data_IF_111867073403
#
_entry.id   IF_111867073403
#
_cell.length_a   1.000
_cell.length_b   1.000
_cell.length_c   1.000
_cell.angle_alpha   90.00
_cell.angle_beta   90.00
_cell.angle_gamma   90.00
#
_symmetry.space_group_name_H-M   'P 1'
#
loop_
_entity.id
_entity.type
_entity.pdbx_description
1 polymer ?
#
# COMPACT_ATOMS: atom_id res chain seq x y z
N UNK A 1 27.37 -17.64 41.78
CA UNK A 1 27.49 -17.59 40.40
C UNK A 1 28.64 -18.36 40.06
N UNK A 2 28.46 -19.16 39.39
CA UNK A 2 28.97 -20.16 38.88
C UNK A 2 28.69 -19.82 37.08
N UNK A 3 30.20 -19.01 36.94
CA UNK A 3 30.55 -18.84 35.29
C UNK A 3 31.11 -20.41 34.49
N UNK A 4 29.59 -20.13 33.53
CA UNK A 4 29.96 -21.52 33.31
C UNK A 4 30.85 -21.53 32.35
N UNK A 5 31.87 -22.20 32.60
CA UNK A 5 33.34 -22.72 31.48
C UNK A 5 33.02 -22.21 30.04
N UNK A 6 33.06 -20.92 29.43
CA UNK A 6 32.77 -20.44 27.79
C UNK A 6 32.79 -22.03 27.16
N UNK A 7 34.06 -23.03 27.26
CA UNK A 7 34.00 -24.26 26.31
C UNK A 7 32.46 -24.98 26.61
N UNK A 8 32.40 -24.86 28.11
CA UNK A 8 31.10 -25.77 28.33
C UNK A 8 30.09 -25.19 27.42
N UNK A 9 29.63 -23.91 27.85
CA UNK A 9 28.71 -23.31 26.58
C UNK A 9 28.80 -23.62 25.46
N UNK A 10 29.94 -23.43 24.37
CA UNK A 10 30.37 -23.63 23.29
C UNK A 10 29.82 -25.12 22.92
N UNK A 11 30.33 -26.13 23.66
CA UNK A 11 29.47 -27.50 23.66
C UNK A 11 28.61 -27.39 23.52
N UNK A 12 27.38 -26.87 24.37
CA UNK A 12 25.99 -26.84 24.01
C UNK A 12 25.45 -26.36 23.46
N UNK A 13 26.07 -25.44 22.55
CA UNK A 13 25.69 -24.67 21.47
C UNK A 13 25.75 -25.39 20.26
N UNK A 14 26.71 -26.40 20.27
CA UNK A 14 26.81 -26.86 19.18
C UNK A 14 26.30 -28.22 19.11
N UNK A 15 25.47 -28.88 20.16
CA UNK A 15 24.92 -29.71 20.30
C UNK A 15 23.37 -28.98 19.76
N UNK A 16 22.63 -28.52 21.03
CA UNK A 16 21.23 -27.57 20.01
C UNK A 16 21.73 -27.48 18.36
N UNK A 17 22.94 -26.89 18.17
CA UNK A 17 22.85 -26.63 16.67
C UNK A 17 22.63 -28.35 15.49
N UNK A 18 23.12 -29.19 16.01
CA UNK A 18 23.16 -30.48 15.49
C UNK A 18 21.73 -30.77 15.77
N UNK A 19 20.94 -30.33 16.70
CA UNK A 19 19.93 -31.02 16.68
C UNK A 19 18.77 -29.81 15.80
N UNK A 20 19.00 -28.59 15.73
CA UNK A 20 17.96 -27.95 14.43
C UNK A 20 18.95 -28.41 13.04
N UNK A 21 19.79 -28.92 12.86
CA UNK A 21 20.31 -29.23 11.49
C UNK A 21 19.70 -30.29 10.87
N UNK A 22 19.40 -31.39 11.98
CA UNK A 22 19.04 -32.78 11.65
C UNK A 22 17.43 -32.50 11.77
N UNK A 23 16.79 -31.76 12.48
CA UNK A 23 15.50 -31.48 12.35
C UNK A 23 15.40 -30.65 10.90
N UNK A 24 15.99 -29.83 10.30
CA UNK A 24 16.05 -29.11 9.10
C UNK A 24 15.95 -29.96 7.98
N UNK A 25 17.34 -31.24 8.05
CA UNK A 25 17.47 -32.44 7.19
C UNK A 25 16.49 -33.03 6.67
N UNK A 26 15.54 -33.60 8.09
CA UNK A 26 14.03 -34.54 8.13
C UNK A 26 12.94 -33.97 7.63
N UNK A 27 13.13 -31.92 7.87
CA UNK A 27 12.00 -31.36 7.36
C UNK A 27 12.13 -30.26 6.94
N UNK A 28 12.92 -30.37 5.49
CA UNK A 28 13.72 -29.14 4.62
C UNK A 28 11.96 -28.20 4.38
N UNK A 29 11.23 -28.40 3.96
CA UNK A 29 9.93 -27.75 4.09
C UNK A 29 9.39 -27.36 5.02
N UNK A 30 9.63 -27.30 6.62
CA UNK A 30 8.79 -26.67 7.23
C UNK A 30 9.95 -25.67 7.82
N UNK A 31 9.02 -24.35 7.01
CA UNK A 31 9.52 -22.89 7.57
C UNK A 31 9.91 -22.86 8.77
N UNK A 32 8.45 -23.13 9.68
CA UNK A 32 8.75 -22.65 11.34
C UNK A 32 9.93 -23.79 11.30
N UNK A 33 10.58 -24.40 11.58
CA UNK A 33 11.89 -25.28 11.99
C UNK A 33 12.84 -23.92 11.72
N UNK A 34 13.18 -23.52 10.54
CA UNK A 34 14.14 -22.04 9.73
C UNK A 34 13.74 -21.30 11.03
N UNK A 35 12.77 -20.87 11.30
CA UNK A 35 12.20 -19.78 12.25
C UNK A 35 13.06 -19.95 13.33
N UNK A 36 12.65 -21.01 14.21
CA UNK A 36 13.33 -21.46 15.59
C UNK A 36 14.45 -21.35 15.49
N UNK A 37 15.21 -21.88 14.12
CA UNK A 37 16.57 -21.85 14.42
C UNK A 37 17.52 -20.89 14.05
N UNK A 38 16.80 -19.63 13.43
CA UNK A 38 17.26 -18.52 13.36
C UNK A 38 17.20 -17.74 14.67
N UNK A 39 15.90 -17.41 15.31
CA UNK A 39 15.20 -16.96 16.72
C UNK A 39 16.51 -17.61 17.36
N UNK A 40 16.77 -19.11 17.60
CA UNK A 40 17.90 -19.27 18.46
C UNK A 40 19.16 -19.14 18.34
N UNK A 41 19.94 -18.47 16.77
CA UNK A 41 20.86 -18.33 16.49
C UNK A 41 20.82 -16.49 17.23
N UNK A 42 19.81 -16.12 16.92
CA UNK A 42 19.72 -14.53 17.00
C UNK A 42 19.84 -14.42 18.57
N UNK A 43 19.09 -15.02 19.35
CA UNK A 43 19.20 -15.23 20.64
C UNK A 43 20.58 -15.56 21.52
N UNK A 44 21.87 -15.97 20.89
CA UNK A 44 23.11 -16.16 21.10
C UNK A 44 23.94 -15.27 20.55
N UNK A 45 23.25 -14.20 20.17
CA UNK A 45 23.97 -12.92 19.65
C UNK A 45 24.93 -13.21 17.96
N UNK A 46 25.07 -14.66 17.55
CA UNK A 46 25.40 -14.97 16.51
C UNK A 46 24.69 -14.38 14.98
N UNK A 47 24.82 -13.04 14.70
CA UNK A 47 23.82 -12.41 13.95
C UNK A 47 24.22 -13.25 12.05
N UNK A 48 25.53 -13.31 11.73
CA UNK A 48 25.93 -14.17 10.63
C UNK A 48 25.78 -15.66 10.62
N UNK A 49 25.32 -16.09 11.64
CA UNK A 49 24.47 -17.46 11.24
C UNK A 49 23.62 -17.04 11.52
N UNK A 50 22.50 -16.54 11.83
CA UNK A 50 21.38 -16.24 12.15
C UNK A 50 21.20 -16.12 10.32
N UNK A 51 21.81 -15.28 9.69
CA UNK A 51 21.44 -14.42 8.42
C UNK A 51 21.54 -15.86 7.12
N UNK A 52 22.88 -16.63 7.90
CA UNK A 52 22.94 -18.05 7.05
C UNK A 52 22.20 -18.81 6.89
N UNK A 53 21.03 -19.08 8.01
CA UNK A 53 19.78 -19.77 8.18
C UNK A 53 18.51 -19.40 7.18
N UNK A 54 18.41 -17.66 7.30
CA UNK A 54 17.89 -17.27 6.37
C UNK A 54 17.53 -17.17 5.27
N UNK A 55 18.60 -16.94 4.92
CA UNK A 55 19.30 -17.40 3.26
C UNK A 55 19.30 -18.83 2.59
N UNK A 56 19.70 -19.97 3.27
CA UNK A 56 19.31 -21.49 3.35
C UNK A 56 17.85 -21.53 3.24
N UNK A 57 17.16 -20.57 3.85
CA UNK A 57 15.30 -20.99 4.24
C UNK A 57 14.73 -20.54 3.19
N UNK A 58 15.38 -18.94 2.60
CA UNK A 58 14.82 -18.57 1.07
C UNK A 58 15.36 -19.28 -0.42
N UNK A 59 16.97 -20.22 -0.09
CA UNK A 59 17.07 -20.98 -1.04
C UNK A 59 16.34 -21.97 -1.31
N UNK A 60 15.64 -22.44 0.36
CA UNK A 60 14.45 -23.74 -0.55
C UNK A 60 13.07 -22.90 -0.65
N UNK A 61 12.43 -22.36 0.05
CA UNK A 61 11.41 -21.65 -0.29
C UNK A 61 11.15 -20.02 -0.15
N UNK A 62 11.86 -19.49 -1.17
CA UNK A 62 11.63 -17.98 -1.42
C UNK A 62 10.11 -17.42 -1.59
N UNK A 63 9.15 -18.36 -1.60
CA UNK A 63 7.44 -17.81 -2.23
C UNK A 63 7.05 -17.29 -0.67
N UNK A 64 7.47 -17.61 0.44
CA UNK A 64 7.07 -17.33 1.71
C UNK A 64 7.16 -16.14 2.43
N UNK A 65 6.13 -15.49 2.10
CA UNK A 65 6.41 -13.91 2.64
C UNK A 65 6.66 -14.16 4.35
N UNK A 66 6.06 -14.74 4.89
CA UNK A 66 6.37 -14.55 6.46
C UNK A 66 7.85 -14.85 6.69
N UNK A 67 8.83 -15.70 6.28
CA UNK A 67 10.33 -16.02 6.24
C UNK A 67 11.23 -14.60 5.74
N UNK A 68 10.81 -13.78 4.29
CA UNK A 68 11.28 -12.54 4.34
C UNK A 68 10.57 -11.82 5.79
N UNK A 69 9.55 -11.30 5.79
CA UNK A 69 9.19 -10.46 7.08
C UNK A 69 10.01 -10.53 8.19
N UNK A 70 10.12 -12.48 8.93
CA UNK A 70 10.87 -12.47 9.94
C UNK A 70 12.32 -12.12 9.48
N UNK A 71 12.68 -12.26 8.29
CA UNK A 71 14.18 -11.96 8.07
C UNK A 71 14.27 -10.42 8.58
N UNK A 72 13.68 -9.70 7.90
CA UNK A 72 13.71 -7.79 7.83
C UNK A 72 13.72 -7.53 9.55
N UNK A 73 12.57 -8.19 9.83
CA UNK A 73 12.43 -7.86 11.61
C UNK A 73 13.51 -8.07 12.69
N UNK A 74 14.35 -9.33 12.00
CA UNK A 74 15.37 -9.55 12.60
C UNK A 74 16.21 -8.38 12.35
N UNK A 75 16.98 -8.06 11.29
CA UNK A 75 17.72 -6.95 10.50
C UNK A 75 17.61 -5.85 11.44
N UNK A 76 16.05 -5.25 11.75
CA UNK A 76 15.37 -3.87 12.02
C UNK A 76 15.60 -4.11 13.82
N UNK A 77 15.50 -4.96 14.11
CA UNK A 77 15.54 -5.06 16.04
C UNK A 77 17.52 -4.79 16.16
N UNK A 78 18.17 -5.50 15.48
CA UNK A 78 20.14 -5.22 15.56
C UNK A 78 20.25 -3.91 14.83
N UNK A 79 19.11 -3.03 14.56
CA UNK A 79 19.38 -1.29 13.95
C UNK A 79 20.34 -1.82 12.40
N UNK A 80 20.31 -3.00 11.76
CA UNK A 80 21.02 -3.55 10.77
C UNK A 80 20.20 -2.74 9.07
N UNK A 81 19.71 -1.16 9.00
CA UNK A 81 18.91 -0.61 8.22
C UNK A 81 19.57 -1.42 7.36
N UNK A 82 20.76 -1.27 6.28
CA UNK A 82 21.72 -1.55 4.91
C UNK A 82 21.13 -2.84 4.85
N UNK A 83 20.99 -3.85 5.48
CA UNK A 83 20.92 -5.30 5.73
C UNK A 83 19.44 -5.55 5.22
N UNK A 84 18.52 -4.86 5.85
CA UNK A 84 17.03 -5.12 6.09
C UNK A 84 16.49 -4.65 4.73
N UNK A 85 17.58 -2.97 4.34
CA UNK A 85 17.24 -2.60 3.05
C UNK A 85 17.29 -3.58 1.44
N UNK A 86 18.68 -4.15 1.82
CA UNK A 86 18.88 -4.99 0.22
C UNK A 86 17.97 -6.64 1.00
N UNK A 87 17.22 -6.57 2.10
CA UNK A 87 16.73 -7.64 2.01
C UNK A 87 14.91 -7.69 1.66
N UNK A 88 14.49 -6.70 1.59
CA UNK A 88 13.49 -5.49 1.17
C UNK A 88 13.30 -5.73 -0.30
N UNK A 89 14.78 -4.81 -0.75
CA UNK A 89 14.82 -4.67 -2.36
C UNK A 89 14.48 -6.47 -3.23
N UNK A 90 15.50 -7.25 -2.59
CA UNK A 90 15.51 -8.73 -3.16
C UNK A 90 14.11 -9.13 -2.84
N UNK A 91 13.35 -8.61 -1.85
CA UNK A 91 11.94 -9.45 -1.87
C UNK A 91 11.21 -8.67 -2.74
N UNK A 92 11.09 -7.37 -3.12
CA UNK A 92 9.76 -6.74 -4.39
C UNK A 92 10.34 -6.87 -5.42
N UNK A 93 11.45 -7.44 -5.68
CA UNK A 93 12.32 -7.75 -7.06
C UNK A 93 11.86 -9.05 -7.42
N UNK A 94 11.96 -10.53 -6.62
CA UNK A 94 11.43 -11.46 -6.66
C UNK A 94 9.91 -11.31 -6.24
N UNK A 95 9.40 -10.83 -5.44
CA UNK A 95 7.64 -11.24 -5.41
C UNK A 95 7.18 -9.74 -5.55
N UNK A 96 6.89 -9.07 -6.44
CA UNK A 96 6.72 -7.77 -6.77
C UNK A 96 5.17 -7.85 -6.42
N UNK A 97 4.12 -8.83 -6.85
CA UNK A 97 3.05 -8.89 -6.25
C UNK A 97 2.37 -8.92 -4.52
N UNK A 98 3.52 -9.24 -3.86
CA UNK A 98 3.06 -9.15 -2.58
C UNK A 98 3.26 -7.41 -1.88
N UNK A 99 1.76 -7.29 -1.89
CA UNK A 99 1.82 -5.72 -1.34
C UNK A 99 2.10 -5.42 0.11
N UNK A 100 2.56 -6.56 0.71
CA UNK A 100 2.75 -6.41 2.36
C UNK A 100 4.34 -6.08 2.45
N UNK A 101 5.19 -6.48 1.16
CA UNK A 101 6.46 -6.41 1.51
C UNK A 101 6.53 -4.29 1.24
N UNK A 102 5.82 -4.26 0.10
CA UNK A 102 5.62 -2.49 -0.43
C UNK A 102 5.30 -1.90 0.84
N UNK A 103 4.57 -1.91 1.15
CA UNK A 103 3.72 -1.66 2.74
C UNK A 103 5.13 -1.15 3.89
N UNK A 104 5.71 -2.50 4.42
CA UNK A 104 6.35 -2.47 4.88
C UNK A 104 7.95 -1.66 4.89
N UNK A 105 8.25 -2.39 3.61
CA UNK A 105 9.39 -1.42 3.54
C UNK A 105 9.24 0.61 3.10
N UNK A 106 7.85 1.14 2.19
CA UNK A 106 7.26 2.25 2.50
C UNK A 106 7.91 2.78 4.41
N UNK A 107 7.25 1.70 4.90
CA UNK A 107 7.06 2.23 6.96
C UNK A 107 8.34 1.82 6.58
N UNK A 108 9.60 1.34 6.57
CA UNK A 108 10.62 1.43 7.38
C UNK A 108 11.20 2.41 6.59
N UNK A 109 11.19 2.91 5.65
CA UNK A 109 12.11 4.22 4.92
C UNK A 109 11.45 5.43 5.52
N UNK A 110 10.08 5.71 5.66
CA UNK A 110 9.54 6.51 6.68
C UNK A 110 9.67 6.50 7.69
N UNK A 111 10.00 5.63 8.65
CA UNK A 111 10.65 5.69 10.27
C UNK A 111 11.67 5.68 9.90
N UNK A 112 12.94 5.48 9.39
CA UNK A 112 14.51 6.12 9.08
C UNK A 112 14.14 7.73 8.49
N UNK A 113 12.98 8.27 8.55
CA UNK A 113 12.81 9.52 8.06
C UNK A 113 13.43 10.22 6.43
N UNK A 114 13.74 8.86 5.56
CA UNK A 114 14.35 8.62 4.36
C UNK A 114 13.02 8.75 3.17
N UNK A 115 12.27 10.38 3.27
CA UNK A 115 11.36 10.25 2.23
C UNK A 115 11.40 10.29 0.68
N UNK A 116 13.04 10.58 0.66
CA UNK A 116 13.17 10.13 -1.07
C UNK A 116 13.51 8.87 -0.97
N UNK A 117 14.11 8.00 -0.35
CA UNK A 117 13.47 6.23 -0.10
C UNK A 117 12.10 5.79 -0.63
N UNK A 118 11.30 6.31 0.43
CA UNK A 118 10.01 5.51 0.20
C UNK A 118 9.38 6.15 -0.82
N UNK A 119 9.79 7.50 -1.33
CA UNK A 119 9.03 7.46 -2.93
C UNK A 119 9.84 6.97 -3.88
N UNK A 120 10.96 6.69 -4.01
CA UNK A 120 11.50 5.87 -5.06
C UNK A 120 10.76 4.17 -5.08
N UNK A 121 10.85 3.68 -3.38
CA UNK A 121 9.69 2.67 -3.33
C UNK A 121 8.40 2.75 -4.18
N UNK A 122 7.81 3.56 -3.47
CA UNK A 122 6.81 3.98 -4.31
C UNK A 122 6.33 3.58 -5.47
N UNK A 123 7.28 4.54 -6.57
CA UNK A 123 7.30 4.91 -7.88
C UNK A 123 7.58 3.38 -8.60
N UNK A 124 8.52 2.78 -8.12
CA UNK A 124 8.78 1.39 -8.34
C UNK A 124 7.39 0.33 -8.05
N UNK A 125 6.68 0.71 -7.34
CA UNK A 125 5.50 -0.12 -6.44
C UNK A 125 4.75 0.10 -7.66
N UNK A 126 4.11 1.84 -8.39
CA UNK A 126 3.32 1.53 -9.03
C UNK A 126 3.66 1.71 -10.79
N UNK A 127 5.00 1.04 -11.14
CA UNK A 127 5.19 0.08 -12.22
C UNK A 127 4.30 -1.07 -12.35
N UNK A 128 4.30 -1.92 -11.70
CA UNK A 128 3.26 -2.88 -11.53
C UNK A 128 1.68 -2.45 -11.38
N UNK A 129 1.26 -1.16 -11.56
CA UNK A 129 -0.25 -0.73 -11.36
C UNK A 129 -0.99 -1.79 -10.36
N UNK A 130 -0.48 -1.70 -8.89
CA UNK A 130 -0.97 -2.41 -7.47
C UNK A 130 -2.63 -1.66 -7.78
N UNK A 131 -3.14 -2.80 -6.40
CA UNK A 131 -4.38 -2.18 -6.11
C UNK A 131 -4.78 -0.90 -5.20
N UNK A 132 -5.71 -0.44 -5.70
CA UNK A 132 -6.33 1.33 -5.45
C UNK A 132 -5.61 1.65 -4.08
N UNK A 133 -5.69 0.65 -2.92
CA UNK A 133 -5.27 0.77 -1.74
C UNK A 133 -3.49 1.14 -1.51
N UNK A 134 -3.14 0.67 -2.62
CA UNK A 134 -1.93 1.15 -2.85
C UNK A 134 -1.40 2.84 -3.17
N UNK A 135 -2.32 2.78 -4.32
CA UNK A 135 -2.24 4.51 -4.64
C UNK A 135 -2.87 5.16 -3.60
N UNK A 136 -4.29 4.60 -2.73
CA UNK A 136 -3.93 5.90 -2.06
C UNK A 136 -3.14 5.78 -0.65
N UNK A 137 -2.40 4.93 -0.63
CA UNK A 137 -1.58 4.91 0.26
C UNK A 137 -0.11 6.04 0.30
N UNK A 138 -0.30 5.76 -1.09
CA UNK A 138 0.99 6.54 -1.49
C UNK A 138 0.73 8.07 -1.62
N UNK A 139 -0.34 8.52 -1.62
CA UNK A 139 -1.28 9.82 -1.89
C UNK A 139 -1.24 10.44 0.05
N UNK A 140 -1.74 9.41 0.41
CA UNK A 140 -1.54 9.39 1.96
C UNK A 140 -0.32 9.97 2.84
N UNK A 141 0.84 9.50 1.84
CA UNK A 141 1.80 9.91 2.31
C UNK A 141 2.87 11.35 2.07
N UNK A 142 2.94 11.78 0.93
CA UNK A 142 2.47 12.71 0.18
C UNK A 142 1.78 13.90 1.16
N UNK A 143 0.94 13.51 1.41
CA UNK A 143 -0.17 14.84 2.19
C UNK A 143 -0.17 14.60 3.87
N UNK A 144 0.73 13.54 4.55
CA UNK A 144 1.18 14.02 5.37
C UNK A 144 2.66 14.83 5.61
N UNK A 145 3.52 14.78 4.05
CA UNK A 145 4.49 15.84 4.09
C UNK A 145 3.76 17.41 3.67
N UNK A 146 3.01 17.59 3.44
CA UNK A 146 2.04 18.67 2.78
C UNK A 146 2.24 19.04 1.45
N UNK A 147 2.43 17.84 0.47
CA UNK A 147 3.17 18.28 -0.88
C UNK A 147 1.98 17.50 -1.80
N UNK A 148 1.05 18.62 -1.29
CA UNK A 148 -0.19 18.45 -2.31
C UNK A 148 -0.27 18.22 -3.94
N UNK A 149 0.87 19.10 -4.47
CA UNK A 149 1.25 19.68 -5.61
C UNK A 149 1.27 17.88 -6.32
N UNK A 150 2.66 17.30 -5.58
CA UNK A 150 2.75 15.69 -6.33
C UNK A 150 2.05 14.85 -5.74
N UNK A 151 0.60 14.95 -4.99
CA UNK A 151 -0.63 14.13 -4.32
C UNK A 151 -1.84 14.26 -5.58
N UNK A 152 -1.89 15.42 -6.54
CA UNK A 152 -2.63 16.02 -7.31
C UNK A 152 -1.69 15.31 -8.46
N UNK A 153 -0.36 15.04 -8.69
CA UNK A 153 -0.02 14.32 -9.91
C UNK A 153 -0.27 12.36 -9.82
N UNK A 154 -0.30 12.05 -8.43
CA UNK A 154 -0.53 10.79 -7.98
C UNK A 154 -1.71 10.50 -8.59
N UNK A 155 -2.52 11.77 -8.27
CA UNK A 155 -4.34 11.33 -8.41
C UNK A 155 -4.33 11.19 -10.18
N UNK A 156 -4.18 12.39 -10.99
CA UNK A 156 -3.65 12.08 -12.48
C UNK A 156 -3.28 10.66 -12.74
N UNK A 157 -2.79 10.15 -12.03
CA UNK A 157 -2.14 8.68 -12.72
C UNK A 157 -3.00 7.70 -11.90
N UNK A 158 -3.21 7.74 -10.83
CA UNK A 158 -4.62 7.16 -10.32
C UNK A 158 -5.31 6.77 -11.38
N UNK A 159 -6.60 7.84 -11.65
CA UNK A 159 -7.65 8.08 -12.43
C UNK A 159 -7.50 6.97 -13.74
N UNK A 160 -6.05 7.46 -14.19
CA UNK A 160 -5.83 6.99 -15.99
C UNK A 160 -5.69 5.50 -15.91
N UNK A 161 -4.97 5.16 -14.95
CA UNK A 161 -4.59 3.67 -14.15
C UNK A 161 -6.08 2.94 -13.81
N UNK A 162 -6.44 3.06 -13.11
CA UNK A 162 -7.92 2.84 -12.67
C UNK A 162 -8.77 3.44 -12.49
N UNK A 163 -9.63 3.52 -13.96
CA UNK A 163 -10.76 4.46 -14.15
C UNK A 163 -12.11 3.85 -13.85
N UNK A 164 -12.06 4.03 -12.74
CA UNK A 164 -13.80 3.85 -12.17
C UNK A 164 -14.01 5.09 -11.58
N UNK A 165 -15.61 5.17 -11.34
CA UNK A 165 -16.06 6.26 -10.92
C UNK A 165 -15.70 6.88 -9.70
N UNK A 166 -15.79 5.95 -8.61
CA UNK A 166 -15.05 5.72 -7.16
C UNK A 166 -13.98 7.17 -6.76
N UNK A 167 -12.79 6.81 -7.88
CA UNK A 167 -11.74 6.98 -7.84
C UNK A 167 -11.83 8.64 -8.13
N UNK A 168 -12.36 9.01 -9.08
CA UNK A 168 -12.75 10.30 -10.06
C UNK A 168 -13.12 10.86 -9.04
N UNK A 169 -14.84 10.48 -8.39
CA UNK A 169 -15.46 11.07 -7.26
C UNK A 169 -14.47 11.38 -5.98
N UNK A 170 -13.31 10.33 -5.49
CA UNK A 170 -12.30 10.73 -4.61
C UNK A 170 -11.04 11.72 -4.77
N UNK A 171 -10.73 12.08 -6.05
CA UNK A 171 -9.93 13.22 -6.39
C UNK A 171 -10.68 14.36 -6.75
N UNK A 172 -12.04 14.42 -7.29
CA UNK A 172 -12.62 15.45 -6.92
C UNK A 172 -12.38 15.96 -5.57
N UNK A 173 -12.93 14.85 -4.24
CA UNK A 173 -13.31 15.25 -2.97
C UNK A 173 -11.76 16.09 -2.58
N UNK A 174 -10.72 15.18 -3.03
CA UNK A 174 -9.16 15.84 -2.70
C UNK A 174 -9.14 17.45 -2.95
N UNK A 175 -9.86 17.68 -4.50
CA UNK A 175 -9.11 18.85 -4.40
C UNK A 175 -10.38 19.91 -3.58
N UNK A 176 -11.50 19.70 -3.77
CA UNK A 176 -12.31 20.04 -2.59
C UNK A 176 -11.78 20.79 -1.34
N UNK A 177 -11.19 19.66 -0.69
CA UNK A 177 -10.53 19.80 0.42
C UNK A 177 -9.51 20.88 0.81
N UNK A 178 -8.96 21.08 0.07
CA UNK A 178 -7.85 22.00 -0.91
C UNK A 178 -7.80 23.25 -1.60
N UNK A 179 -9.56 23.41 -0.80
CA UNK A 179 -10.42 24.54 -1.59
C UNK A 179 -9.90 24.91 -3.59
N UNK A 180 -9.94 23.85 -3.82
CA UNK A 180 -9.20 24.37 -5.41
C UNK A 180 -10.54 24.03 -6.19
N UNK A 181 -11.40 24.98 -6.21
CA UNK A 181 -13.11 24.36 -6.99
C UNK A 181 -12.78 24.66 -8.03
N UNK A 182 -11.91 25.43 -8.80
CA UNK A 182 -12.05 24.79 -10.78
C UNK A 182 -11.30 23.77 -10.61
N UNK A 183 -10.03 23.17 -10.20
CA UNK A 183 -9.52 22.01 -10.64
C UNK A 183 -10.74 20.69 -10.28
N UNK A 184 -11.25 21.11 -8.98
CA UNK A 184 -12.48 20.29 -8.27
C UNK A 184 -13.34 19.77 -9.65
N UNK A 185 -13.84 21.15 -10.39
CA UNK A 185 -14.85 21.14 -11.32
C UNK A 185 -14.55 20.62 -12.83
N UNK A 186 -12.74 20.86 -13.10
CA UNK A 186 -12.41 20.33 -14.16
C UNK A 186 -12.15 18.51 -14.08
N UNK A 187 -12.18 18.08 -12.98
CA UNK A 187 -11.68 16.62 -12.73
C UNK A 187 -13.01 15.79 -12.98
N UNK A 188 -14.15 16.87 -12.40
CA UNK A 188 -15.80 16.29 -12.57
C UNK A 188 -16.40 16.29 -14.23
N UNK A 189 -15.95 17.62 -15.01
CA UNK A 189 -15.97 17.42 -16.36
C UNK A 189 -15.01 16.73 -16.92
N UNK A 190 -14.16 16.35 -17.12
CA UNK A 190 -13.45 15.02 -17.37
C UNK A 190 -13.55 13.90 -17.01
N UNK A 191 -14.07 13.45 -15.77
CA UNK A 191 -14.89 12.42 -15.33
C UNK A 191 -16.03 12.09 -16.41
N UNK A 192 -16.64 13.20 -16.47
CA UNK A 192 -18.03 13.11 -17.76
C UNK A 192 -17.67 12.97 -18.62
N UNK A 193 -16.51 13.58 -19.35
CA UNK A 193 -16.39 13.43 -20.56
C UNK A 193 -16.13 11.83 -20.63
N UNK A 194 -15.32 11.41 -20.10
CA UNK A 194 -14.32 10.18 -19.92
C UNK A 194 -15.13 8.55 -19.90
N UNK A 195 -16.44 8.72 -19.22
CA UNK A 195 -17.46 7.67 -19.49
C UNK A 195 -18.21 7.67 -20.33
N UNK A 196 -18.45 9.32 -20.72
CA UNK A 196 -19.78 9.29 -21.58
C UNK A 196 -20.99 9.17 -21.43
N UNK A 197 -21.79 9.45 -22.42
CA UNK A 197 -23.23 9.11 -22.29
C UNK A 197 -23.58 7.72 -21.72
N UNK A 198 -22.90 7.01 -22.04
CA UNK A 198 -23.55 5.37 -22.02
C UNK A 198 -23.47 4.30 -20.98
N UNK A 199 -22.15 5.14 -19.74
CA UNK A 199 -21.86 4.24 -18.71
C UNK A 199 -21.96 5.34 -17.40
N UNK A 200 -22.57 6.11 -17.55
CA UNK A 200 -22.50 7.12 -16.02
C UNK A 200 -23.45 7.09 -15.29
N UNK A 201 -22.32 6.55 -14.05
CA UNK A 201 -23.06 6.01 -12.60
C UNK A 201 -23.83 7.50 -12.23
N UNK A 202 -24.91 6.96 -12.00
CA UNK A 202 -25.65 7.89 -10.69
C UNK A 202 -25.02 8.34 -9.74
N UNK A 203 -23.76 7.96 -9.28
CA UNK A 203 -23.15 8.58 -7.93
C UNK A 203 -22.27 9.44 -8.79
N UNK A 204 -21.87 9.48 -9.70
CA UNK A 204 -20.86 10.53 -9.91
C UNK A 204 -21.46 11.88 -10.27
N UNK A 205 -22.46 11.94 -11.19
CA UNK A 205 -23.84 13.19 -11.43
C UNK A 205 -24.11 13.56 -9.86
N UNK A 206 -24.56 12.46 -9.01
CA UNK A 206 -24.69 13.14 -7.57
C UNK A 206 -23.84 13.85 -6.92
N UNK A 207 -22.90 13.27 -6.69
CA UNK A 207 -21.58 14.18 -6.31
C UNK A 207 -20.71 15.04 -7.10
N UNK A 208 -21.02 15.49 -8.42
CA UNK A 208 -20.67 16.61 -9.08
C UNK A 208 -21.81 17.56 -8.79
N UNK A 209 -23.40 17.44 -8.62
CA UNK A 209 -24.42 18.13 -8.56
C UNK A 209 -24.20 18.85 -6.90
N UNK A 210 -24.18 18.18 -5.77
CA UNK A 210 -23.46 18.14 -4.12
C UNK A 210 -22.61 18.98 -4.44
N UNK A 211 -21.07 18.55 -5.58
CA UNK A 211 -20.15 19.77 -5.10
C UNK A 211 -20.08 20.99 -5.82
N UNK A 212 -21.61 21.28 -6.65
CA UNK A 212 -22.08 22.47 -7.51
C UNK A 212 -22.94 23.47 -6.09
N UNK A 213 -23.45 22.63 -5.85
CA UNK A 213 -23.92 22.99 -4.52
C UNK A 213 -23.80 23.72 -3.80
N UNK A 214 -22.57 23.07 -3.34
CA UNK A 214 -21.72 23.59 -2.23
C UNK A 214 -20.78 24.76 -2.71
N UNK A 215 -20.38 24.94 -3.95
CA UNK A 215 -20.01 26.41 -4.66
C UNK A 215 -21.19 27.13 -5.04
N UNK A 216 -22.46 27.21 -4.63
CA UNK A 216 -23.36 27.80 -4.59
C UNK A 216 -24.37 28.24 -6.12
N UNK A 217 -23.35 27.31 -6.76
CA UNK A 217 -23.91 27.35 -8.30
C UNK A 217 -25.27 26.93 -8.56
N UNK A 218 -26.10 26.94 -7.70
CA UNK A 218 -27.94 25.91 -7.89
C UNK A 218 -27.81 25.86 -9.19
N UNK A 219 -28.22 26.99 -10.29
CA UNK A 219 -28.40 27.00 -11.55
C UNK A 219 -27.64 25.68 -12.27
N UNK A 220 -26.47 25.33 -11.92
CA UNK A 220 -25.93 24.25 -12.82
C UNK A 220 -26.25 23.07 -12.14
N UNK A 221 -25.90 23.16 -10.65
CA UNK A 221 -26.78 21.97 -9.81
C UNK A 221 -27.82 21.39 -10.84
N UNK A 222 -29.17 22.30 -11.06
CA UNK A 222 -29.95 21.97 -11.62
C UNK A 222 -29.73 21.18 -12.90
N UNK A 223 -28.85 22.13 -13.48
CA UNK A 223 -29.05 21.76 -15.52
C UNK A 223 -27.99 20.39 -15.47
N UNK A 224 -26.93 19.57 -14.08
CA UNK A 224 -26.75 18.53 -13.98
C UNK A 224 -27.82 17.47 -13.67
N UNK A 225 -28.55 17.66 -12.65
CA UNK A 225 -29.46 16.75 -12.41
C UNK A 225 -30.66 16.66 -13.18
N UNK A 226 -31.38 17.76 -14.51
CA UNK A 226 -31.98 17.54 -15.39
C UNK A 226 -31.42 16.41 -16.82
N UNK A 227 -30.24 16.90 -16.76
CA UNK A 227 -29.40 16.25 -17.63
C UNK A 227 -28.90 14.46 -17.12
N UNK A 228 -29.41 14.26 -16.62
CA UNK A 228 -28.66 13.21 -15.61
C UNK A 228 -30.01 12.42 -15.20
N UNK A 229 -31.42 13.05 -15.42
CA UNK A 229 -32.39 12.53 -15.40
C UNK A 229 -33.15 12.33 -16.32
N UNK A 230 -32.64 13.37 -18.09
CA UNK A 230 -33.20 12.71 -18.95
C UNK A 230 -32.23 11.78 -20.05
N UNK A 231 -31.50 11.52 -19.44
CA UNK A 231 -30.07 10.20 -19.70
C UNK A 231 -30.30 8.95 -19.15
N UNK A 232 -30.76 8.90 -17.83
CA UNK A 232 -30.52 7.71 -17.36
C UNK A 232 -31.94 6.87 -17.00
N UNK A 233 -32.52 6.71 -18.34
CA UNK A 233 -33.84 6.10 -18.41
C UNK A 233 -33.28 4.25 -17.97
N UNK A 234 -33.42 4.51 -16.41
CA UNK A 234 -33.17 3.09 -15.65
C UNK A 234 -33.58 3.18 -14.12
N UNK A 235 -33.13 1.79 -13.46
CA UNK A 235 -33.66 1.93 -11.85
C UNK A 235 -32.83 2.76 -11.14
N UNK A 236 -31.67 3.37 -11.85
CA UNK A 236 -30.68 4.38 -10.56
C UNK A 236 -31.84 6.14 -10.71
N UNK A 237 -32.54 6.03 -11.38
CA UNK A 237 -33.52 7.41 -11.21
C UNK A 237 -33.89 7.38 -9.77
N UNK A 238 -34.26 6.62 -9.18
CA UNK A 238 -34.95 6.85 -7.82
C UNK A 238 -34.15 7.63 -6.77
N UNK A 239 -32.74 7.54 -7.05
CA UNK A 239 -31.60 8.22 -6.18
C UNK A 239 -31.75 9.45 -6.28
N UNK A 240 -31.14 9.80 -7.74
CA UNK A 240 -31.45 10.73 -8.08
C UNK A 240 -32.60 11.31 -8.12
N UNK A 241 -33.75 11.37 -8.01
CA UNK A 241 -34.99 11.97 -8.28
C UNK A 241 -35.53 12.23 -6.51
N UNK A 242 -35.08 11.73 -5.41
CA UNK A 242 -34.58 11.54 -4.03
C UNK A 242 -33.93 12.79 -3.65
N UNK A 243 -32.82 12.80 -4.25
CA UNK A 243 -32.07 13.82 -3.97
C UNK A 243 -32.22 14.89 -4.53
N UNK A 244 -33.15 15.18 -5.89
CA UNK A 244 -33.12 16.39 -6.61
C UNK A 244 -34.56 16.65 -5.64
N UNK A 245 -35.37 16.41 -5.36
CA UNK A 245 -36.63 16.27 -4.45
C UNK A 245 -36.13 16.46 -2.99
N UNK A 246 -34.84 17.08 -2.74
CA UNK A 246 -34.22 17.13 -1.33
C UNK A 246 -33.57 18.62 -2.01
N UNK A 247 -33.51 18.63 -3.23
CA UNK A 247 -32.48 20.09 -3.90
C UNK A 247 -33.75 21.03 -3.93
N UNK A 248 -34.62 20.74 -4.29
CA UNK A 248 -36.05 21.44 -4.98
C UNK A 248 -36.56 21.92 -3.42
N UNK A 249 -36.49 21.86 -2.16
CA UNK A 249 -37.16 22.13 -1.08
C UNK A 249 -36.32 23.27 -0.25
#
# INVERSE_FOLDING_TARGET
QKVIDGEEMDSLKLKKRKEYEDNIKKNRLNIGNWIKYAKWEESNADLDRARSVFERALDTDYRVVSLWLKYVEMEMRHRQINHARNVFDRAVTLLPRANQFWYKYTYMEELMENISGARNVFERWMEWRPDEQAWLSFIKMELRYKEVNRARSIYERFVTVHPDVQNWIRFARFEENHSNIANARLVYERAVEFFGETELDSKLVVAFARFEESCREYERARTIYKFAIDKLCGKDNHLLLEEYGKFEK
#
